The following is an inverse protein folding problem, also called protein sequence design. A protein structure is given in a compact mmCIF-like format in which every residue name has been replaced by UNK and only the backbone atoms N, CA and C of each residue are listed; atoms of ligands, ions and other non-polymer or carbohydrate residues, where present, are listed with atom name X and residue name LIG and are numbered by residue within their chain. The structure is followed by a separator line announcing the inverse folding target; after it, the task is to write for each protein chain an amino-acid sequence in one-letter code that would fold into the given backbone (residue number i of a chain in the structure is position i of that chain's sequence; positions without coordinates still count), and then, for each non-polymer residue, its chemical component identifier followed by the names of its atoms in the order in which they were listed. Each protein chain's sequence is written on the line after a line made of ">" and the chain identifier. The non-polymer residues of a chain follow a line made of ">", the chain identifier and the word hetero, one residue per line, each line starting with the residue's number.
data_IF_372812229902
#
_entry.id   IF_372812229902
#
_cell.length_a   1.000
_cell.length_b   1.000
_cell.length_c   1.000
_cell.angle_alpha   90.00
_cell.angle_beta   90.00
_cell.angle_gamma   90.00
#
_symmetry.space_group_name_H-M   'P 1'
#
loop_
_entity.id
_entity.type
_entity.pdbx_description
1 polymer ?
#
# COMPACT_ATOMS: atom_id res chain seq x y z
N UNK A 1 2.42 15.67 -4.08
CA UNK A 1 1.22 15.10 -4.80
C UNK A 1 0.90 14.10 -6.05
N UNK A 2 1.99 13.52 -5.95
CA UNK A 2 2.34 12.09 -6.85
C UNK A 2 1.56 10.45 -6.67
N UNK A 3 1.23 9.61 -7.30
CA UNK A 3 0.33 8.95 -6.95
C UNK A 3 0.35 8.09 -5.30
N UNK A 4 1.48 7.84 -4.91
CA UNK A 4 1.38 7.56 -3.56
C UNK A 4 1.36 8.73 -2.52
N UNK A 5 1.86 9.91 -2.72
CA UNK A 5 2.03 10.73 -1.78
C UNK A 5 0.43 11.39 -2.10
N UNK A 6 0.13 11.39 -3.34
CA UNK A 6 -1.72 12.14 -3.36
C UNK A 6 -2.47 11.02 -2.70
N UNK A 7 -2.15 9.57 -2.94
CA UNK A 7 -3.13 9.01 -2.58
C UNK A 7 -3.52 8.82 -0.46
N UNK A 8 -2.01 9.09 -0.09
CA UNK A 8 -1.84 8.96 1.19
C UNK A 8 -2.72 10.28 1.82
N UNK A 9 -2.67 11.69 1.30
CA UNK A 9 -2.76 12.92 1.59
C UNK A 9 -4.44 12.85 1.68
N UNK A 10 -4.69 12.32 0.20
CA UNK A 10 -6.88 11.54 0.25
C UNK A 10 -6.98 10.98 1.40
N UNK A 11 -6.70 9.98 2.09
CA UNK A 11 -7.32 9.30 2.47
C UNK A 11 -7.06 9.88 4.30
N UNK A 12 -5.62 10.22 4.43
CA UNK A 12 -5.61 11.57 5.37
C UNK A 12 -7.16 12.48 5.53
N UNK A 13 -7.04 13.03 4.45
CA UNK A 13 -8.58 14.15 4.37
C UNK A 13 -9.41 13.53 4.60
N UNK A 14 -10.02 12.40 4.33
CA UNK A 14 -10.82 11.54 4.86
C UNK A 14 -10.96 10.70 5.86
N UNK A 15 -10.12 10.60 6.83
CA UNK A 15 -10.53 10.31 7.81
C UNK A 15 -11.06 11.20 8.41
N UNK A 16 -10.74 10.47 9.83
CA UNK A 16 -11.47 11.03 11.00
C UNK A 16 -10.44 11.83 12.36
N UNK A 17 -9.45 11.67 12.13
CA UNK A 17 -8.07 11.53 13.01
C UNK A 17 -7.63 12.58 13.17
N UNK A 18 -7.56 13.33 11.74
CA UNK A 18 -6.56 14.68 12.00
C UNK A 18 -7.70 15.32 10.69
N UNK A 19 -7.59 17.03 11.24
CA UNK A 19 -8.54 17.83 10.24
C UNK A 19 -7.65 18.13 8.76
N UNK A 20 -8.50 17.92 7.69
CA UNK A 20 -7.54 17.97 6.13
C UNK A 20 -6.85 19.87 6.28
N UNK A 21 -7.28 20.69 7.14
CA UNK A 21 -6.43 21.86 7.61
C UNK A 21 -5.23 21.57 8.02
N UNK A 22 -4.92 20.54 8.74
CA UNK A 22 -3.71 20.27 9.23
C UNK A 22 -2.36 19.28 8.47
N UNK A 23 -3.41 19.36 7.15
CA UNK A 23 -2.50 18.61 5.76
C UNK A 23 -1.93 19.98 4.83
N UNK A 24 -0.41 20.05 5.09
CA UNK A 24 0.09 20.34 4.09
C UNK A 24 1.07 19.69 3.26
N UNK A 25 0.72 19.63 1.64
CA UNK A 25 1.36 19.24 0.65
C UNK A 25 1.89 19.86 -0.30
N UNK A 26 3.41 19.29 -0.61
CA UNK A 26 4.68 19.87 -1.35
C UNK A 26 4.30 19.31 -2.82
N UNK A 27 4.90 19.65 -3.87
CA UNK A 27 5.23 18.76 -5.09
C UNK A 27 5.27 19.72 -5.75
N UNK A 28 6.64 19.37 -6.93
CA UNK A 28 7.07 20.43 -8.08
C UNK A 28 6.42 20.55 -9.19
N UNK A 29 4.64 20.21 -9.12
CA UNK A 29 4.06 20.07 -9.66
C UNK A 29 2.72 20.75 -9.44
N UNK A 30 2.41 22.54 -10.19
CA UNK A 30 1.41 23.06 -9.32
C UNK A 30 0.07 22.22 -9.49
N UNK A 31 -0.34 21.99 -10.99
CA UNK A 31 -1.58 21.47 -11.66
C UNK A 31 -2.19 20.37 -10.29
N UNK A 32 -1.31 19.18 -10.12
CA UNK A 32 -0.70 18.16 -9.21
C UNK A 32 -1.55 18.45 -7.92
N UNK A 33 -1.38 19.45 -6.93
CA UNK A 33 -1.99 20.52 -6.19
C UNK A 33 -2.80 20.96 -6.44
N UNK A 34 -3.28 21.45 -7.22
CA UNK A 34 -4.58 22.61 -7.28
C UNK A 34 -5.80 21.28 -7.48
N UNK A 35 -5.39 20.05 -8.09
CA UNK A 35 -6.52 18.97 -8.46
C UNK A 35 -6.34 18.65 -6.90
N UNK A 36 -5.65 18.30 -6.39
CA UNK A 36 -5.98 17.68 -4.46
C UNK A 36 -6.86 18.77 -3.95
N UNK A 37 -6.17 20.35 -4.02
CA UNK A 37 -6.57 21.48 -3.20
C UNK A 37 -8.18 21.75 -4.01
N UNK A 38 -8.57 21.65 -4.82
CA UNK A 38 -10.25 21.38 -5.63
C UNK A 38 -10.59 19.86 -4.57
N UNK A 39 -10.03 19.42 -4.03
CA UNK A 39 -10.96 17.79 -4.04
C UNK A 39 -11.06 18.06 -2.88
N UNK A 40 -10.03 18.55 -1.99
CA UNK A 40 -10.18 18.63 -0.58
C UNK A 40 -9.78 20.31 -0.47
N UNK A 41 -10.71 21.29 -0.01
CA UNK A 41 -10.19 22.57 0.19
C UNK A 41 -9.46 23.20 1.39
N UNK A 42 -9.26 22.12 2.39
CA UNK A 42 -8.56 22.47 3.80
C UNK A 42 -6.86 22.34 4.02
N UNK A 43 -6.91 20.90 2.87
CA UNK A 43 -4.80 21.09 2.69
C UNK A 43 -4.71 22.01 1.97
N UNK A 44 -3.57 22.56 2.94
CA UNK A 44 -2.55 23.75 2.58
C UNK A 44 -1.75 22.92 1.38
N UNK A 45 -1.56 23.67 0.30
CA UNK A 45 0.02 23.14 -0.86
C UNK A 45 0.99 24.33 -0.77
N UNK A 46 2.01 23.87 -1.20
CA UNK A 46 2.85 24.76 -1.39
C UNK A 46 4.22 23.90 -2.56
N UNK A 47 5.23 24.57 -3.31
CA UNK A 47 6.24 23.67 -4.09
C UNK A 47 6.72 23.76 -3.13
N UNK A 48 7.43 24.02 -1.98
CA UNK A 48 8.51 23.70 -0.60
C UNK A 48 8.11 23.06 0.23
N UNK A 49 9.33 21.86 -0.27
CA UNK A 49 8.95 21.16 0.93
C UNK A 49 9.94 21.60 1.96
N UNK A 50 10.61 22.25 2.19
CA UNK A 50 10.82 23.30 3.65
C UNK A 50 9.85 23.95 4.29
N UNK A 51 9.02 24.54 3.51
CA UNK A 51 7.77 25.26 4.02
C UNK A 51 7.04 23.72 4.50
N UNK A 52 6.60 23.37 3.58
CA UNK A 52 5.77 21.79 4.40
C UNK A 52 6.25 21.07 5.48
N UNK A 53 7.70 20.78 5.67
CA UNK A 53 8.09 20.78 6.90
C UNK A 53 8.32 20.59 8.06
N UNK A 54 8.31 22.59 7.80
CA UNK A 54 8.30 23.53 8.97
C UNK A 54 7.29 23.68 9.59
N UNK A 55 7.37 23.34 10.74
CA UNK A 55 6.42 23.25 12.06
C UNK A 55 5.24 22.22 11.84
N UNK A 56 5.94 21.20 11.26
CA UNK A 56 4.56 19.85 11.05
C UNK A 56 5.15 18.98 11.81
N UNK A 57 4.28 18.45 13.02
CA UNK A 57 4.71 16.92 13.47
C UNK A 57 5.38 15.82 13.21
N UNK A 58 4.66 15.78 12.03
CA UNK A 58 4.75 14.42 11.14
C UNK A 58 5.19 14.93 9.89
N UNK A 59 6.16 14.78 9.48
CA UNK A 59 6.97 14.35 7.84
C UNK A 59 6.89 13.20 7.00
N UNK A 60 6.17 13.34 6.04
CA UNK A 60 5.83 11.91 5.18
C UNK A 60 6.60 12.36 3.87
N UNK A 61 7.63 11.56 3.60
CA UNK A 61 8.34 11.55 2.30
C UNK A 61 7.83 10.56 1.28
N UNK A 62 7.05 11.33 0.46
CA UNK A 62 6.43 10.23 -0.51
C UNK A 62 7.00 10.60 -2.18
N UNK A 63 8.43 10.35 -1.56
CA UNK A 63 9.36 10.63 -3.09
C UNK A 63 9.78 9.68 -3.98
N UNK A 64 10.08 9.12 -4.77
CA UNK A 64 11.13 7.93 -5.65
C UNK A 64 12.16 8.51 -4.53
N UNK A 65 13.19 7.08 -4.51
CA UNK A 65 14.29 6.65 -4.01
C UNK A 65 15.22 7.59 -4.16
N UNK A 66 15.65 8.00 -5.76
CA UNK A 66 16.45 8.97 -6.08
C UNK A 66 16.16 10.09 -6.11
N UNK A 67 15.25 10.24 -5.40
CA UNK A 67 15.09 11.65 -4.97
C UNK A 67 14.97 12.45 -3.27
N UNK A 68 15.60 10.75 -2.83
CA UNK A 68 15.39 10.84 -0.68
C UNK A 68 16.66 12.13 -0.94
N UNK A 69 17.77 11.64 -0.93
CA UNK A 69 19.00 12.31 -0.68
C UNK A 69 18.70 14.13 -0.83
N UNK A 70 18.47 14.68 -2.10
CA UNK A 70 18.07 15.70 -2.76
C UNK A 70 17.14 16.52 -1.56
N UNK A 71 16.19 15.97 -1.76
CA UNK A 71 14.85 16.40 -0.72
C UNK A 71 15.38 16.63 1.01
N UNK A 72 15.68 15.32 1.04
CA UNK A 72 16.73 15.45 2.44
C UNK A 72 17.09 16.37 2.99
N UNK A 73 18.75 17.11 2.00
CA UNK A 73 19.30 17.75 2.17
C UNK A 73 18.70 19.43 2.55
N UNK A 74 18.18 19.58 2.20
CA UNK A 74 17.01 20.98 2.52
C UNK A 74 16.48 20.63 3.57
N UNK A 75 15.98 19.70 3.91
CA UNK A 75 15.52 19.37 4.94
C UNK A 75 16.02 19.98 6.31
N UNK A 76 15.18 20.68 7.39
CA UNK A 76 15.95 20.94 8.52
C UNK A 76 14.61 20.20 9.38
N UNK A 77 14.92 19.19 9.07
CA UNK A 77 14.01 18.30 10.67
C UNK A 77 14.67 17.79 12.01
N UNK A 78 13.44 18.51 13.00
CA UNK A 78 14.02 18.60 14.28
C UNK A 78 13.90 17.22 14.98
N UNK A 79 14.55 16.80 16.16
CA UNK A 79 14.42 15.42 16.39
C UNK A 79 12.77 15.33 17.40
N UNK A 80 11.81 16.52 17.65
CA UNK A 80 10.85 16.18 18.34
C UNK A 80 9.75 15.77 16.99
N UNK A 81 10.37 15.74 15.50
CA UNK A 81 9.22 15.20 14.44
C UNK A 81 9.13 13.99 14.71
N UNK A 82 8.10 13.19 13.80
CA UNK A 82 8.09 12.03 13.35
C UNK A 82 8.25 11.41 11.92
N UNK A 83 9.68 10.88 11.15
CA UNK A 83 9.75 11.23 9.97
C UNK A 83 8.66 9.53 9.49
N UNK A 84 8.52 9.84 8.25
CA UNK A 84 7.99 8.44 7.56
C UNK A 84 8.23 8.60 6.37
N UNK A 85 8.86 7.36 5.81
CA UNK A 85 9.00 7.13 4.21
C UNK A 85 8.05 6.01 3.67
N UNK A 86 7.99 6.18 2.93
CA UNK A 86 7.09 5.46 1.73
C UNK A 86 7.51 5.38 0.48
N UNK A 87 9.20 5.40 0.42
CA UNK A 87 9.94 5.14 -0.02
C UNK A 87 10.14 3.56 -0.23
N UNK A 88 10.26 2.66 -1.31
CA UNK A 88 10.13 1.49 -1.60
C UNK A 88 11.79 1.12 -1.90
N UNK A 89 12.54 0.63 -1.05
CA UNK A 89 14.03 0.09 -0.89
C UNK A 89 14.95 1.16 -0.16
N UNK A 90 14.49 2.01 0.55
CA UNK A 90 15.31 2.52 1.80
C UNK A 90 15.08 2.37 2.87
N UNK A 91 15.99 2.15 3.50
CA UNK A 91 16.42 1.54 4.85
C UNK A 91 16.33 2.46 6.07
N UNK A 92 16.11 2.10 6.73
CA UNK A 92 16.30 3.03 8.03
C UNK A 92 17.81 3.26 8.08
N UNK A 93 18.60 2.59 7.79
CA UNK A 93 20.27 3.17 7.87
C UNK A 93 20.78 3.82 7.03
N UNK A 94 19.96 4.17 5.61
CA UNK A 94 20.04 4.86 4.46
C UNK A 94 19.11 6.07 4.84
N UNK A 95 18.41 6.06 5.71
CA UNK A 95 17.34 7.32 6.66
C UNK A 95 17.96 7.99 7.29
N UNK A 96 18.71 7.10 7.95
CA UNK A 96 19.69 7.52 9.63
C UNK A 96 20.98 9.07 8.95
N UNK A 97 21.34 8.57 7.48
CA UNK A 97 22.43 9.33 6.98
C UNK A 97 21.70 10.46 7.13
N UNK A 98 20.41 10.86 6.85
CA UNK A 98 20.22 12.69 6.44
C UNK A 98 19.47 13.18 7.35
N UNK A 99 19.37 12.19 8.80
CA UNK A 99 18.50 13.05 9.97
C UNK A 99 19.85 13.64 10.88
N UNK A 100 20.04 14.68 11.06
CA UNK A 100 20.76 15.48 11.79
C UNK A 100 20.52 14.59 13.83
N UNK A 101 19.26 14.26 13.76
CA UNK A 101 19.01 13.96 15.40
C UNK A 101 19.33 11.90 14.97
N UNK A 102 19.48 11.48 16.16
CA UNK A 102 20.26 9.86 15.50
C UNK A 102 18.91 9.41 16.31
N UNK A 103 18.27 10.30 17.46
CA UNK A 103 16.77 10.03 17.78
C UNK A 103 15.32 9.81 17.26
N UNK A 104 16.12 10.58 16.05
CA UNK A 104 14.75 11.09 15.47
C UNK A 104 13.87 9.37 15.58
N UNK A 105 12.17 9.71 15.97
CA UNK A 105 11.07 8.82 15.44
C UNK A 105 11.00 8.54 14.04
N UNK A 106 11.30 6.88 13.40
CA UNK A 106 11.22 7.02 12.01
C UNK A 106 10.37 5.93 11.86
N UNK A 107 9.39 6.20 10.56
CA UNK A 107 8.89 4.99 10.54
C UNK A 107 8.80 4.38 8.92
N UNK A 108 8.92 2.91 8.54
CA UNK A 108 9.18 2.69 6.92
C UNK A 108 7.51 2.30 6.94
N UNK A 109 6.90 3.31 5.97
CA UNK A 109 5.47 2.45 5.42
C UNK A 109 5.42 2.34 3.74
N UNK A 110 4.98 1.09 3.51
CA UNK A 110 4.42 0.37 2.47
C UNK A 110 3.47 0.01 2.12
N UNK A 111 2.87 1.07 1.58
CA UNK A 111 1.06 1.17 1.61
C UNK A 111 1.23 0.33 0.05
N UNK A 112 -0.13 -0.58 -0.76
CA UNK A 112 0.03 -0.81 -1.77
C UNK A 112 -1.33 0.85 -2.36
N UNK A 113 -1.35 0.24 -3.84
CA UNK A 113 -2.31 1.04 -4.34
C UNK A 113 -4.14 1.30 -4.20
N UNK A 114 -4.05 -0.14 -3.67
CA UNK A 114 -5.44 -0.06 -3.15
C UNK A 114 -5.64 0.87 -2.18
N UNK A 115 -4.92 2.13 -1.30
CA UNK A 115 -4.97 3.21 -0.25
C UNK A 115 -5.71 4.57 -0.93
N UNK A 116 -5.79 4.38 -2.57
CA UNK A 116 -7.08 5.18 -2.93
C UNK A 116 -8.38 4.59 -2.84
N UNK A 117 -8.38 3.30 -2.32
CA UNK A 117 -9.80 3.08 -2.07
C UNK A 117 -10.25 2.93 -0.64
N UNK A 118 -8.95 3.14 0.18
CA UNK A 118 -9.11 2.60 1.46
C UNK A 118 -8.71 1.33 1.99
N UNK A 119 -8.49 0.24 1.19
CA UNK A 119 -8.20 -0.89 1.07
C UNK A 119 -6.92 -1.33 1.02
N UNK A 120 -5.43 -0.54 1.60
CA UNK A 120 -4.59 -0.76 1.43
C UNK A 120 -4.15 -2.21 2.50
N UNK A 121 -3.47 -2.96 2.29
CA UNK A 121 -2.28 -3.89 3.17
C UNK A 121 -1.22 -2.96 2.96
N UNK A 122 -0.83 -1.95 4.42
CA UNK A 122 0.15 -1.18 4.33
C UNK A 122 1.53 -1.76 5.77
N UNK A 123 2.53 -1.99 5.28
CA UNK A 123 3.26 -2.73 6.14
C UNK A 123 4.13 -1.45 6.72
N UNK A 124 3.96 -1.53 7.90
CA UNK A 124 5.17 -0.75 8.98
C UNK A 124 6.35 -1.23 9.56
N UNK A 125 7.53 -0.59 9.58
CA UNK A 125 8.36 -0.84 10.27
C UNK A 125 8.65 0.59 11.25
N UNK A 126 8.91 0.59 12.61
CA UNK A 126 9.56 1.79 13.33
C UNK A 126 10.94 1.67 14.05
N UNK A 127 11.32 2.72 14.24
CA UNK A 127 12.86 2.75 14.63
C UNK A 127 12.92 4.19 15.77
N UNK A 128 13.49 4.13 16.66
CA UNK A 128 13.58 5.15 17.91
C UNK A 128 12.19 5.94 18.00
N UNK A 129 11.24 4.58 18.29
CA UNK A 129 9.64 4.81 17.72
C UNK A 129 9.22 4.91 19.81
N UNK A 130 7.86 5.31 20.40
CA UNK A 130 7.36 4.51 21.56
C UNK A 130 6.14 3.83 21.31
N UNK A 131 5.61 4.02 22.05
CA UNK A 131 4.00 2.87 21.90
C UNK A 131 3.41 3.86 22.13
N UNK A 132 3.01 5.31 22.30
CA UNK A 132 2.52 5.85 21.99
C UNK A 132 2.34 6.58 19.99
N UNK A 133 3.34 6.83 19.89
CA UNK A 133 4.03 7.30 18.46
C UNK A 133 3.18 5.54 17.68
N UNK A 134 3.96 4.62 18.10
CA UNK A 134 3.48 3.63 16.78
C UNK A 134 1.72 3.15 17.13
N UNK A 135 1.42 3.20 17.94
CA UNK A 135 -0.26 3.39 18.70
C UNK A 135 -0.94 3.93 17.29
N UNK A 136 -0.47 5.64 17.48
CA UNK A 136 -0.81 6.26 16.78
C UNK A 136 -1.01 6.48 15.15
N UNK A 137 0.49 6.13 14.76
CA UNK A 137 0.97 5.38 13.33
C UNK A 137 -0.10 4.56 12.90
N UNK A 138 -0.20 3.69 13.60
CA UNK A 138 -0.94 2.40 13.14
C UNK A 138 -2.30 2.71 13.45
N UNK A 139 -3.02 3.45 13.86
CA UNK A 139 -4.55 3.81 13.80
C UNK A 139 -4.85 4.81 12.70
N UNK A 140 -4.01 5.52 12.90
CA UNK A 140 -3.58 6.79 11.67
C UNK A 140 -3.95 6.03 9.94
N UNK A 141 -2.96 4.91 9.87
CA UNK A 141 -2.85 4.20 8.22
C UNK A 141 -4.16 3.28 8.29
N UNK A 142 -4.50 2.48 9.61
CA UNK A 142 -5.90 1.92 9.50
C UNK A 142 -7.08 2.12 9.16
N UNK A 143 -7.23 3.76 8.78
CA UNK A 143 -8.08 4.30 8.05
C UNK A 143 -8.50 4.09 6.81
N UNK A 144 -7.21 4.10 6.00
CA UNK A 144 -6.81 3.62 4.78
C UNK A 144 -6.97 2.60 4.81
N UNK A 145 -7.20 1.48 4.95
CA UNK A 145 -6.60 -0.18 5.06
C UNK A 145 -6.33 -0.86 6.29
N UNK A 146 -5.54 -1.93 6.34
CA UNK A 146 -5.52 -3.34 7.41
C UNK A 146 -4.19 -2.74 7.12
N UNK A 147 -3.01 -2.77 8.54
CA UNK A 147 -1.65 -2.14 9.23
C UNK A 147 -1.38 -2.90 9.72
N UNK A 148 0.02 -3.73 9.30
CA UNK A 148 0.67 -4.28 10.03
C UNK A 148 2.10 -3.78 10.45
N UNK A 149 2.73 -4.04 11.79
CA UNK A 149 3.92 -3.33 11.91
C UNK A 149 4.45 -5.20 12.11
N UNK A 150 5.84 -4.80 11.49
CA UNK A 150 6.64 -5.49 10.92
C UNK A 150 8.10 -5.07 11.23
N UNK A 151 9.03 -6.30 11.76
CA UNK A 151 10.46 -5.98 11.30
C UNK A 151 10.76 -5.68 10.20
N UNK A 152 11.75 -4.84 10.23
CA UNK A 152 12.32 -4.50 9.16
C UNK A 152 12.99 -5.15 7.97
N UNK A 153 13.58 -6.08 8.37
CA UNK A 153 14.26 -7.47 7.74
C UNK A 153 12.94 -8.12 6.89
N UNK A 154 11.74 -7.94 7.33
CA UNK A 154 10.85 -8.60 6.91
C UNK A 154 10.11 -7.69 5.27
N UNK A 155 10.22 -6.22 5.41
CA UNK A 155 9.67 -5.81 4.69
C UNK A 155 9.59 -6.10 3.32
N UNK A 156 11.14 -6.09 2.59
CA UNK A 156 11.27 -7.05 1.60
C UNK A 156 10.52 -8.56 1.46
N UNK A 157 10.56 -8.92 1.87
CA UNK A 157 9.44 -10.26 1.45
C UNK A 157 7.79 -9.85 1.34
N UNK A 158 7.79 -9.04 2.94
CA UNK A 158 6.06 -8.71 2.62
C UNK A 158 5.68 -7.72 1.70
N UNK A 159 6.37 -7.00 1.08
CA UNK A 159 6.20 -5.96 0.01
C UNK A 159 5.85 -6.91 -1.57
N UNK A 160 6.70 -7.82 -1.44
CA UNK A 160 6.60 -8.60 -2.42
C UNK A 160 5.39 -9.18 -2.65
N UNK A 161 4.53 -9.66 -1.15
CA UNK A 161 3.21 -10.09 -1.39
C UNK A 161 2.25 -8.88 -1.06
N UNK A 162 2.04 -8.28 -1.11
CA UNK A 162 1.49 -7.46 -0.39
C UNK A 162 1.11 -5.94 -1.48
N UNK A 163 2.77 -5.19 -1.81
CA UNK A 163 2.80 -4.20 -2.61
C UNK A 163 2.25 -5.15 -4.37
N UNK A 164 3.67 -5.78 -4.64
CA UNK A 164 3.75 -6.75 -5.84
C UNK A 164 2.23 -7.59 -6.36
N UNK A 165 2.10 -8.14 -5.12
CA UNK A 165 0.87 -9.28 -5.31
C UNK A 165 -0.19 -8.93 -6.11
N UNK A 166 -0.33 -7.52 -5.67
CA UNK A 166 -1.72 -6.80 -5.97
C UNK A 166 -1.76 -6.48 -7.58
N UNK A 167 -0.40 -6.64 -7.87
CA UNK A 167 -0.29 -6.84 -9.83
C UNK A 167 -0.51 -8.18 -10.43
N UNK A 168 -0.18 -9.05 -9.59
CA UNK A 168 -0.54 -10.62 -9.79
C UNK A 168 -2.11 -11.29 -9.63
N UNK A 169 -2.76 -10.56 -8.60
CA UNK A 169 -4.20 -10.70 -8.63
C UNK A 169 -4.90 -10.15 -10.29
N UNK A 170 -4.46 -8.78 -10.74
CA UNK A 170 -4.98 -8.17 -11.22
C UNK A 170 -4.80 -9.17 -12.54
N UNK A 171 -3.60 -9.27 -12.78
CA UNK A 171 -2.99 -10.58 -13.77
C UNK A 171 -4.07 -11.95 -13.84
N UNK A 172 -4.24 -12.47 -12.73
CA UNK A 172 -5.45 -13.21 -12.77
C UNK A 172 -6.58 -12.53 -13.42
N UNK A 173 -7.03 -11.37 -13.02
CA UNK A 173 -8.50 -11.24 -13.39
C UNK A 173 -8.34 -11.02 -14.50
N UNK A 174 -7.33 -10.39 -15.23
CA UNK A 174 -7.63 -10.25 -16.69
C UNK A 174 -7.09 -11.72 -17.30
N UNK A 175 -6.90 -12.50 -16.82
CA UNK A 175 -6.92 -13.97 -17.55
C UNK A 175 -8.03 -14.57 -17.41
N UNK A 176 -8.45 -14.32 -16.20
CA UNK A 176 -10.05 -14.94 -16.27
C UNK A 176 -10.95 -14.56 -16.81
N UNK A 177 -11.23 -12.88 -17.21
CA UNK A 177 -11.58 -12.41 -18.00
C UNK A 177 -11.80 -12.49 -19.21
N UNK A 178 -10.25 -12.54 -19.53
CA UNK A 178 -10.35 -12.58 -21.35
C UNK A 178 -11.14 -14.69 -21.12
N UNK A 179 -10.80 -15.70 -20.88
CA UNK A 179 -11.54 -16.84 -20.51
C UNK A 179 -13.34 -16.48 -20.34
N UNK A 180 -13.68 -15.71 -19.88
CA UNK A 180 -14.81 -15.43 -19.53
C UNK A 180 -15.70 -14.74 -21.15
N UNK A 181 -14.68 -13.94 -21.79
CA UNK A 181 -15.10 -13.77 -23.33
C UNK A 181 -14.77 -14.65 -24.40
N UNK A 182 -13.78 -15.61 -24.46
CA UNK A 182 -13.99 -16.50 -25.02
C UNK A 182 -14.99 -17.40 -25.06
N UNK A 183 -15.42 -17.86 -23.41
CA UNK A 183 -16.85 -18.28 -22.98
C UNK A 183 -18.21 -17.66 -23.89
N UNK A 184 -18.32 -16.59 -24.06
CA UNK A 184 -18.97 -16.03 -24.72
C UNK A 184 -20.02 -14.90 -24.01
N UNK A 185 -18.99 -14.45 -22.69
CA UNK A 185 -19.96 -13.38 -21.90
C UNK A 185 -19.13 -12.13 -22.16
N UNK A 186 -20.05 -11.13 -21.80
CA UNK A 186 -19.37 -9.86 -22.25
C UNK A 186 -18.54 -8.92 -21.37
N UNK A 187 -17.34 -8.50 -22.26
CA UNK A 187 -16.49 -8.05 -20.96
C UNK A 187 -16.71 -7.18 -19.91
N UNK A 188 -17.63 -6.18 -19.77
CA UNK A 188 -18.36 -5.95 -18.67
C UNK A 188 -18.84 -6.71 -17.53
N UNK A 189 -19.44 -7.53 -18.16
CA UNK A 189 -20.09 -8.90 -17.09
C UNK A 189 -19.04 -9.85 -16.57
N UNK A 190 -18.41 -9.88 -17.30
CA UNK A 190 -17.15 -11.22 -16.92
C UNK A 190 -15.93 -10.25 -16.08
N UNK A 191 -15.77 -9.17 -16.39
CA UNK A 191 -14.93 -8.36 -15.00
C UNK A 191 -16.33 -7.84 -13.85
N UNK A 192 -17.00 -8.06 -13.69
CA UNK A 192 -18.17 -7.69 -12.70
C UNK A 192 -17.82 -8.89 -11.97
N UNK A 193 -18.07 -9.96 -12.53
CA UNK A 193 -18.43 -11.66 -11.83
C UNK A 193 -17.16 -11.39 -10.90
N UNK A 194 -15.92 -11.48 -12.06
CA UNK A 194 -14.68 -11.83 -11.20
C UNK A 194 -14.20 -10.90 -9.82
N UNK A 195 -14.72 -9.79 -10.50
CA UNK A 195 -14.63 -8.81 -9.01
C UNK A 195 -14.92 -9.22 -7.68
N UNK A 196 -16.23 -9.59 -8.03
CA UNK A 196 -16.91 -10.15 -6.85
C UNK A 196 -16.80 -11.65 -6.64
N UNK A 197 -15.90 -12.51 -7.07
CA UNK A 197 -15.88 -13.63 -6.55
C UNK A 197 -14.65 -13.62 -5.85
N UNK A 198 -13.49 -12.59 -6.00
CA UNK A 198 -12.20 -11.79 -5.05
C UNK A 198 -12.44 -11.46 -4.19
N UNK A 199 -13.62 -10.80 -4.16
CA UNK A 199 -13.87 -10.27 -2.67
C UNK A 199 -14.37 -11.15 -1.77
N UNK A 200 -15.15 -12.20 -2.80
CA UNK A 200 -15.82 -13.40 -1.89
C UNK A 200 -14.55 -14.11 -1.52
N UNK A 201 -13.82 -14.23 -2.10
CA UNK A 201 -12.53 -15.54 -1.74
C UNK A 201 -11.79 -14.90 -0.33
N UNK A 202 -11.53 -13.37 -0.31
CA UNK A 202 -10.75 -12.51 0.18
C UNK A 202 -11.62 -13.07 1.73
N UNK A 203 -12.82 -12.19 1.55
CA UNK A 203 -14.07 -12.22 3.18
C UNK A 203 -13.85 -13.86 3.21
N UNK A 204 -13.90 -14.78 2.50
CA UNK A 204 -14.29 -16.04 3.30
C UNK A 204 -12.66 -16.29 4.40
N UNK A 205 -11.40 -16.30 4.05
CA UNK A 205 -10.28 -16.01 4.56
C UNK A 205 -10.23 -15.47 5.75
N UNK A 206 -10.33 -14.17 5.34
CA UNK A 206 -10.46 -12.83 6.55
C UNK A 206 -11.65 -12.96 7.47
N UNK A 207 -12.71 -13.51 7.18
CA UNK A 207 -13.76 -13.94 8.32
C UNK A 207 -13.62 -15.41 9.35
N UNK A 208 -13.62 -16.22 8.82
CA UNK A 208 -13.36 -17.39 8.95
C UNK A 208 -12.49 -17.78 9.34
N UNK A 209 -10.69 -17.31 9.32
CA UNK A 209 -9.74 -18.15 9.98
C UNK A 209 -9.32 -19.01 9.00
N UNK A 210 -9.71 -19.55 8.57
CA UNK A 210 -9.38 -20.74 7.50
C UNK A 210 -8.68 -20.78 6.83
N UNK A 211 -7.27 -22.24 6.37
CA UNK A 211 -6.48 -21.88 5.20
C UNK A 211 -7.22 -22.59 4.30
N UNK A 212 -6.48 -21.54 3.17
CA UNK A 212 -7.13 -21.59 1.61
C UNK A 212 -7.39 -22.82 0.86
N UNK A 213 -6.78 -23.95 1.29
CA UNK A 213 -6.68 -25.07 0.97
C UNK A 213 -8.39 -26.13 1.24
N UNK A 214 -8.55 -25.11 2.40
CA UNK A 214 -10.08 -25.66 3.29
C UNK A 214 -11.11 -24.96 2.24
N UNK A 215 -10.98 -23.71 2.17
CA UNK A 215 -12.25 -23.22 1.32
C UNK A 215 -11.76 -23.59 0.13
N UNK A 216 -10.84 -24.14 -1.01
CA UNK A 216 -11.10 -24.87 -2.19
C UNK A 216 -11.66 -26.12 -2.14
N UNK A 217 -11.51 -26.88 -0.67
CA UNK A 217 -12.09 -28.51 -0.92
C UNK A 217 -13.78 -27.80 -0.70
N UNK A 218 -14.34 -26.71 -0.19
CA UNK A 218 -15.50 -26.95 -0.10
C UNK A 218 -16.06 -26.81 -1.52
N UNK A 219 -15.93 -26.38 -2.34
CA UNK A 219 -15.99 -25.76 -3.66
C UNK A 219 -15.59 -27.11 -5.11
N UNK A 220 -14.74 -27.75 -4.25
CA UNK A 220 -14.27 -29.09 -5.11
C UNK A 220 -14.83 -30.47 -4.56
N UNK A 221 -15.84 -30.09 -5.54
CA UNK A 221 -16.74 -32.14 -5.10
C UNK A 221 -16.49 -33.04 -6.06
N UNK A 222 -16.49 -34.30 -5.67
CA UNK A 222 -16.54 -35.35 -6.40
C UNK A 222 -17.18 -34.97 -7.88
N UNK A 223 -16.44 -35.22 -8.64
CA UNK A 223 -17.08 -35.27 -10.11
C UNK A 223 -17.13 -33.89 -10.65
N UNK A 224 -17.22 -32.64 -10.06
CA UNK A 224 -17.31 -31.37 -10.50
C UNK A 224 -16.60 -30.93 -11.24
N UNK A 225 -17.24 -29.38 -11.79
CA UNK A 225 -16.04 -28.99 -12.40
C UNK A 225 -15.00 -28.11 -12.11
N UNK A 226 -15.47 -27.95 -11.07
CA UNK A 226 -14.09 -27.00 -10.43
C UNK A 226 -13.20 -27.73 -9.72
N UNK A 227 -12.81 -29.22 -9.71
CA UNK A 227 -12.02 -30.02 -9.39
C UNK A 227 -11.09 -30.04 -10.54
N UNK A 228 -11.74 -29.99 -11.64
CA UNK A 228 -11.18 -30.98 -12.68
C UNK A 228 -10.32 -28.85 -13.50
N UNK A 229 -11.29 -27.90 -13.33
CA UNK A 229 -10.35 -26.66 -13.34
C UNK A 229 -8.88 -26.36 -12.26
N UNK A 230 -8.82 -27.04 -10.88
CA UNK A 230 -7.90 -26.89 -9.76
C UNK A 230 -7.13 -28.02 -10.86
N UNK A 231 -7.18 -29.18 -11.19
CA UNK A 231 -5.82 -30.05 -11.57
C UNK A 231 -5.16 -29.23 -12.98
N UNK A 232 -5.92 -28.80 -13.80
CA UNK A 232 -5.91 -28.35 -14.78
C UNK A 232 -4.78 -26.76 -14.79
N UNK A 233 -5.04 -26.20 -13.52
CA UNK A 233 -4.06 -25.03 -13.18
C UNK A 233 -2.90 -25.66 -12.82
N UNK A 234 -2.77 -26.85 -12.23
CA UNK A 234 -1.71 -27.36 -11.75
C UNK A 234 -0.69 -27.86 -12.56
N UNK A 235 -1.46 -28.61 -13.76
CA UNK A 235 -0.70 -29.15 -15.08
C UNK A 235 0.03 -28.09 -15.73
N UNK A 236 -0.89 -26.54 -15.86
CA UNK A 236 -0.21 -25.98 -16.02
C UNK A 236 1.22 -24.85 -15.76
N UNK A 237 1.41 -25.24 -14.02
CA UNK A 237 2.29 -25.13 -13.39
C UNK A 237 1.95 -23.63 -12.50
N UNK A 238 1.13 -23.69 -12.17
CA UNK A 238 0.40 -22.46 -11.52
C UNK A 238 0.93 -22.13 -10.18
N UNK A 239 1.03 -22.87 -9.14
CA UNK A 239 1.87 -22.92 -7.92
C UNK A 239 2.83 -22.51 -8.18
N UNK A 240 3.71 -23.51 -9.15
CA UNK A 240 4.93 -23.10 -9.39
C UNK A 240 5.45 -21.61 -10.13
N UNK A 241 4.24 -20.87 -10.66
CA UNK A 241 4.34 -19.48 -11.53
C UNK A 241 4.24 -18.49 -10.24
N UNK A 242 3.64 -18.63 -9.47
CA UNK A 242 3.06 -17.63 -8.48
C UNK A 242 4.00 -17.65 -7.46
N UNK A 243 4.73 -18.76 -6.74
CA UNK A 243 6.16 -18.50 -6.16
C UNK A 243 7.04 -17.94 -6.63
N UNK A 244 7.38 -18.19 -7.85
CA UNK A 244 8.51 -17.77 -8.84
C UNK A 244 8.25 -16.60 -8.97
N UNK A 245 6.76 -16.11 -9.10
CA UNK A 245 6.90 -13.97 -9.53
C UNK A 245 7.74 -13.78 -7.69
N UNK A 246 6.46 -14.00 -6.96
CA UNK A 246 6.53 -13.61 -5.54
C UNK A 246 8.54 -13.47 -5.09
N UNK A 247 8.94 -15.29 -5.67
CA UNK A 247 10.61 -14.69 -5.09
C UNK A 247 11.18 -13.88 -5.83
N UNK A 248 10.84 -13.69 -7.19
CA UNK A 248 12.08 -12.52 -7.89
C UNK A 248 11.17 -10.98 -7.99
N UNK A 249 10.56 -10.58 -7.10
CA UNK A 249 10.33 -9.39 -6.60
C UNK A 249 10.87 -9.03 -5.20
N UNK A 250 11.51 -9.96 -4.16
CA UNK A 250 11.72 -9.62 -3.19
C UNK A 250 13.62 -8.93 -3.63
#
# INVERSE_FOLDING_TARGET
>A
AGNMGGSIARGLAKGSLIDDSDIIVSNPSAGKLEKLKKEFPGISITNSNVEAATGADIVILAVKPWFMEPVMRELKLKSKQILISVAAGISFEELAHYVVAPEMAMFRLIPNTAISELESMTLVAARNTNDEQDKFILRLFSEMGTVMLIPEDKIAAATALTSCGIAYVLKYVQAAMQAGIEMGLRPKDAMQMIAQSLKGAAALIQNNDTHPSVEIDKVTTPGGITIKGINELEHNGFTSAIIKAMKASK
#
